data_IF_211308570539
#
_entry.id   IF_211308570539
#
_cell.length_a   1.000
_cell.length_b   1.000
_cell.length_c   1.000
_cell.angle_alpha   90.00
_cell.angle_beta   90.00
_cell.angle_gamma   90.00
#
_symmetry.space_group_name_H-M   'P 1'
#
loop_
_entity.id
_entity.type
_entity.pdbx_description
1 polymer ?
#
# COMPACT_ATOMS: atom_id res chain seq x y z
N UNK A 1 3.39 -26.17 -43.84
CA UNK A 1 4.55 -24.65 -43.63
C UNK A 1 3.21 -23.84 -42.50
N UNK A 2 4.02 -23.67 -41.24
CA UNK A 2 3.37 -23.06 -40.29
C UNK A 2 4.32 -21.98 -39.80
N UNK A 3 3.28 -21.07 -39.37
CA UNK A 3 4.12 -19.70 -39.17
C UNK A 3 3.06 -19.18 -37.94
N UNK A 4 3.26 -19.21 -36.63
CA UNK A 4 3.04 -18.79 -35.18
C UNK A 4 3.32 -17.29 -35.56
N UNK A 5 2.66 -15.99 -34.90
CA UNK A 5 3.13 -14.64 -34.21
C UNK A 5 3.28 -15.05 -33.08
N UNK A 6 4.24 -14.49 -32.37
CA UNK A 6 4.86 -14.24 -30.77
C UNK A 6 4.65 -12.71 -30.67
N UNK A 7 3.91 -12.95 -29.22
CA UNK A 7 3.90 -11.53 -28.49
C UNK A 7 5.01 -11.27 -27.49
N UNK A 8 5.38 -10.60 -28.33
CA UNK A 8 6.42 -10.34 -26.75
C UNK A 8 6.05 -8.93 -26.23
N UNK A 9 5.48 -9.46 -24.74
CA UNK A 9 5.52 -8.41 -23.63
C UNK A 9 7.15 -7.89 -23.02
N UNK A 10 6.59 -6.68 -22.79
CA UNK A 10 7.82 -5.93 -22.75
C UNK A 10 7.79 -5.84 -21.31
N UNK A 11 9.01 -6.12 -20.65
CA UNK A 11 9.22 -5.94 -19.23
C UNK A 11 10.81 -4.64 -19.32
N UNK A 12 10.02 -3.70 -18.09
CA UNK A 12 10.95 -2.74 -17.78
C UNK A 12 11.69 -3.24 -16.36
N UNK A 13 13.53 -2.79 -17.30
CA UNK A 13 14.43 -3.25 -16.72
C UNK A 13 14.50 -1.63 -15.85
N UNK A 14 15.08 -2.19 -14.48
CA UNK A 14 15.38 -0.93 -13.21
C UNK A 14 16.75 -1.40 -13.49
N UNK A 15 17.66 -0.28 -14.05
CA UNK A 15 19.53 -0.60 -13.96
C UNK A 15 19.89 0.27 -12.34
N UNK A 16 20.52 -0.87 -11.88
CA UNK A 16 21.30 -0.35 -11.11
C UNK A 16 22.81 0.64 -11.03
N UNK A 17 23.07 1.69 -10.24
CA UNK A 17 24.73 1.44 -10.64
C UNK A 17 25.29 1.87 -9.24
N UNK A 18 26.22 0.77 -9.81
CA UNK A 18 27.50 0.69 -8.96
C UNK A 18 28.85 1.57 -9.19
N UNK A 19 29.98 1.71 -8.09
CA UNK A 19 31.19 1.91 -7.96
C UNK A 19 31.73 3.20 -7.25
N UNK A 20 32.84 3.01 -6.64
CA UNK A 20 33.47 1.94 -5.78
C UNK A 20 34.38 2.90 -4.57
N UNK A 21 34.77 2.31 -3.51
CA UNK A 21 35.46 2.72 -2.58
C UNK A 21 37.01 3.28 -2.78
N UNK A 22 37.05 3.52 -1.23
CA UNK A 22 39.17 3.13 -0.84
C UNK A 22 39.17 3.19 0.46
N UNK A 23 40.16 2.25 0.52
CA UNK A 23 40.59 1.38 2.28
C UNK A 23 41.55 3.02 2.29
N UNK A 24 41.84 3.25 3.59
CA UNK A 24 42.65 2.13 4.91
C UNK A 24 42.85 3.59 5.72
N UNK A 25 43.13 2.64 6.92
CA UNK A 25 44.24 2.42 7.42
C UNK A 25 44.02 2.05 9.14
N UNK A 26 44.92 1.08 9.80
CA UNK A 26 45.36 0.92 10.72
C UNK A 26 45.71 1.65 12.26
N UNK A 27 45.11 0.94 13.56
CA UNK A 27 46.74 0.33 14.50
C UNK A 27 46.12 0.38 16.14
N UNK A 28 46.75 -1.15 16.05
CA UNK A 28 46.97 -1.01 17.62
C UNK A 28 46.25 -0.43 19.21
N UNK A 29 45.92 -1.59 19.91
CA UNK A 29 46.52 -2.58 20.87
C UNK A 29 45.35 -2.95 21.77
N UNK A 30 45.99 -4.71 21.95
CA UNK A 30 46.04 -5.30 23.38
C UNK A 30 45.47 -4.60 25.03
N UNK A 31 44.54 -5.54 25.12
CA UNK A 31 45.45 -6.51 26.33
C UNK A 31 43.76 -7.48 26.99
N UNK A 32 44.79 -8.40 27.28
CA UNK A 32 44.11 -9.59 27.74
C UNK A 32 43.76 -10.05 29.37
N UNK A 33 42.61 -10.29 30.02
CA UNK A 33 42.75 -11.03 31.26
C UNK A 33 41.48 -11.84 31.41
N UNK A 34 42.11 -13.11 31.64
CA UNK A 34 41.31 -13.94 32.50
C UNK A 34 40.63 -13.98 33.37
N UNK A 35 39.44 -14.57 33.62
CA UNK A 35 38.93 -15.29 35.06
C UNK A 35 38.05 -16.49 34.87
N UNK A 36 38.04 -17.74 35.58
CA UNK A 36 37.62 -18.76 35.81
C UNK A 36 37.09 -18.47 37.03
N UNK A 37 36.09 -19.19 37.51
CA UNK A 37 35.54 -20.45 37.48
C UNK A 37 33.91 -20.52 37.55
N UNK A 38 33.64 -21.89 38.23
CA UNK A 38 32.62 -22.62 38.83
C UNK A 38 31.66 -23.60 37.98
N UNK A 39 31.80 -24.42 38.01
CA UNK A 39 30.78 -25.64 37.79
C UNK A 39 29.91 -25.66 38.72
N UNK A 40 28.46 -26.25 38.49
CA UNK A 40 27.97 -26.58 39.47
C UNK A 40 26.63 -27.48 38.77
N UNK A 41 27.10 -28.98 39.27
CA UNK A 41 26.54 -29.84 38.37
C UNK A 41 25.33 -30.33 39.34
N UNK A 42 23.73 -30.85 39.07
CA UNK A 42 22.26 -31.01 39.96
C UNK A 42 22.33 -31.87 38.87
N UNK A 43 22.48 -33.41 38.82
CA UNK A 43 21.35 -34.12 38.34
C UNK A 43 20.29 -34.49 39.21
N UNK A 44 19.10 -34.56 38.65
CA UNK A 44 17.88 -35.76 38.83
C UNK A 44 16.79 -35.56 37.98
N UNK A 45 16.65 -37.02 37.80
CA UNK A 45 14.98 -38.12 37.99
C UNK A 45 14.59 -37.67 36.41
N UNK A 46 14.68 -38.14 35.51
CA UNK A 46 14.12 -38.94 34.91
C UNK A 46 12.45 -39.77 35.12
N UNK A 47 11.70 -38.98 34.89
CA UNK A 47 9.88 -39.10 35.30
C UNK A 47 9.25 -39.34 33.52
N UNK A 48 9.22 -40.91 33.40
CA UNK A 48 8.08 -41.09 32.47
C UNK A 48 6.69 -41.05 32.81
N UNK A 49 6.22 -40.69 31.81
CA UNK A 49 4.82 -40.19 32.52
C UNK A 49 4.14 -39.36 31.71
N UNK A 50 3.49 -40.14 30.62
CA UNK A 50 2.20 -40.49 29.96
C UNK A 50 1.90 -39.42 28.34
N UNK A 51 0.80 -39.29 27.85
CA UNK A 51 0.89 -38.86 26.31
C UNK A 51 -0.02 -37.15 26.94
N UNK A 52 0.96 -36.35 27.01
CA UNK A 52 -0.05 -35.08 26.64
C UNK A 52 0.03 -34.41 25.41
N UNK A 53 -1.17 -35.32 24.28
CA UNK A 53 -1.99 -34.30 23.24
C UNK A 53 -1.27 -32.88 23.16
N UNK A 54 -0.21 -33.25 22.20
CA UNK A 54 0.30 -31.55 21.53
C UNK A 54 -0.89 -30.57 21.04
N UNK A 55 -1.26 -29.92 22.32
CA UNK A 55 -2.07 -28.58 22.05
C UNK A 55 -0.97 -27.62 21.34
N UNK A 56 -1.45 -27.72 20.04
CA UNK A 56 -1.50 -27.27 19.14
C UNK A 56 -2.37 -25.66 19.52
N UNK A 57 -1.30 -24.72 20.42
CA UNK A 57 -1.58 -23.95 20.50
C UNK A 57 -2.95 -22.82 19.63
N UNK A 58 -4.02 -23.13 19.38
CA UNK A 58 -4.72 -22.09 18.43
C UNK A 58 -4.40 -21.09 18.51
N UNK A 59 -3.63 -20.92 17.35
CA UNK A 59 -3.37 -19.51 16.94
C UNK A 59 -4.37 -18.51 16.72
N UNK A 60 -4.45 -17.83 18.01
CA UNK A 60 -5.96 -16.97 18.48
C UNK A 60 -6.05 -15.68 17.15
N UNK A 61 -6.47 -15.87 16.00
CA UNK A 61 -5.58 -14.49 15.66
C UNK A 61 -7.15 -13.38 15.78
N UNK A 62 -6.93 -12.49 15.89
CA UNK A 62 -7.77 -11.02 16.27
C UNK A 62 -9.19 -11.19 15.56
N UNK A 63 -9.00 -11.39 14.49
CA UNK A 63 -9.66 -11.41 13.22
C UNK A 63 -10.02 -12.88 12.10
N UNK A 64 -11.05 -12.85 12.18
CA UNK A 64 -11.27 -13.98 10.97
C UNK A 64 -11.10 -13.36 9.61
N UNK A 65 -11.06 -14.43 8.68
CA UNK A 65 -10.70 -14.49 7.30
C UNK A 65 -11.85 -12.97 6.68
N UNK A 66 -13.44 -13.31 7.06
CA UNK A 66 -14.02 -12.78 6.68
C UNK A 66 -14.19 -11.20 7.53
N UNK A 67 -13.55 -11.11 8.70
CA UNK A 67 -13.54 -9.56 9.30
C UNK A 67 -12.69 -9.26 8.68
N UNK A 68 -11.21 -9.51 8.25
CA UNK A 68 -10.44 -8.55 7.44
C UNK A 68 -10.77 -8.48 5.99
N UNK A 69 -11.35 -9.26 5.19
CA UNK A 69 -12.15 -8.97 4.15
C UNK A 69 -13.49 -8.12 4.05
N UNK A 70 -13.85 -8.09 5.12
CA UNK A 70 -15.10 -7.10 5.21
C UNK A 70 -14.16 -5.71 5.36
N UNK A 71 -13.71 -5.70 6.31
CA UNK A 71 -12.16 -4.18 6.49
C UNK A 71 -12.03 -3.43 4.95
N UNK A 72 -11.14 -4.47 4.52
CA UNK A 72 -10.72 -3.77 3.14
C UNK A 72 -11.98 -3.71 2.15
N UNK A 73 -12.49 -4.64 2.42
CA UNK A 73 -13.73 -4.74 0.79
C UNK A 73 -14.87 -2.80 1.33
N UNK A 74 -14.96 -2.99 2.82
CA UNK A 74 -15.77 -1.68 2.89
C UNK A 74 -15.01 -0.47 2.49
N UNK A 75 -13.69 -0.22 2.91
CA UNK A 75 -12.66 0.94 2.49
C UNK A 75 -12.25 0.59 0.93
N UNK A 76 -12.49 0.14 -0.01
CA UNK A 76 -12.45 -0.25 -1.72
C UNK A 76 -14.08 0.41 -2.07
N UNK A 77 -15.24 -0.07 -1.77
CA UNK A 77 -16.46 0.59 -1.91
C UNK A 77 -16.58 1.99 -1.19
N UNK A 78 -16.08 2.04 -0.28
CA UNK A 78 -16.16 3.61 -0.36
C UNK A 78 -15.38 4.20 -1.27
N UNK A 79 -13.99 4.38 -1.61
CA UNK A 79 -13.36 4.96 -2.48
C UNK A 79 -13.98 4.63 -3.79
N UNK A 80 -14.79 3.70 -3.67
CA UNK A 80 -15.59 3.67 -5.74
C UNK A 80 -16.66 4.49 -5.44
N UNK A 81 -17.19 4.97 -4.51
CA UNK A 81 -18.47 5.99 -4.50
C UNK A 81 -17.82 7.45 -4.67
N UNK A 82 -16.52 7.71 -4.13
CA UNK A 82 -16.23 8.79 -3.83
C UNK A 82 -14.83 9.20 -5.00
N UNK A 83 -13.97 8.10 -5.41
CA UNK A 83 -12.89 8.71 -6.60
C UNK A 83 -12.77 7.84 -7.11
N UNK A 84 -12.45 6.28 -7.33
CA UNK A 84 -12.17 5.45 -8.23
C UNK A 84 -13.43 5.17 -9.49
N UNK A 85 -12.83 5.16 -10.54
CA UNK A 85 -13.44 4.65 -11.57
C UNK A 85 -14.68 3.50 -11.84
N UNK A 86 -15.39 3.15 -12.00
CA UNK A 86 -16.79 2.54 -11.63
C UNK A 86 -16.54 0.99 -12.14
N UNK A 87 -15.18 0.70 -12.81
CA UNK A 87 -14.82 -0.39 -13.52
C UNK A 87 -13.72 -1.42 -12.37
N UNK A 88 -13.07 -0.02 -11.48
CA UNK A 88 -11.48 -0.06 -11.02
C UNK A 88 -12.05 -0.93 -10.17
N UNK A 89 -13.14 -1.64 -9.27
CA UNK A 89 -13.33 -2.17 -8.14
C UNK A 89 -13.94 -4.02 -8.83
N UNK A 90 -13.05 -4.81 -8.13
CA UNK A 90 -13.00 -6.25 -8.71
C UNK A 90 -13.65 -7.19 -6.91
N UNK A 91 -14.71 -7.50 -7.42
CA UNK A 91 -15.39 -8.48 -6.13
C UNK A 91 -14.97 -9.39 -6.59
N UNK A 92 -14.40 -10.43 -5.12
CA UNK A 92 -14.43 -11.65 -5.16
C UNK A 92 -15.65 -12.69 -5.95
N UNK A 93 -15.20 -13.46 -6.74
CA UNK A 93 -16.45 -14.67 -6.68
C UNK A 93 -17.01 -15.41 -5.42
N UNK A 94 -18.18 -16.10 -5.24
CA UNK A 94 -18.48 -16.39 -4.11
C UNK A 94 -17.62 -17.87 -3.78
N UNK A 95 -17.02 -18.56 -4.35
CA UNK A 95 -15.35 -18.96 -4.27
C UNK A 95 -14.30 -18.50 -3.86
N UNK A 96 -14.10 -17.62 -4.17
CA UNK A 96 -13.18 -16.64 -4.38
C UNK A 96 -12.19 -16.74 -5.47
N UNK A 97 -11.20 -16.59 -5.67
CA UNK A 97 -10.66 -16.25 -7.34
C UNK A 97 -9.92 -17.37 -7.44
N UNK A 98 -10.04 -17.73 -8.78
CA UNK A 98 -9.70 -19.12 -8.97
C UNK A 98 -8.54 -19.55 -9.07
N UNK A 99 -7.64 -18.62 -9.60
CA UNK A 99 -6.13 -18.48 -9.65
C UNK A 99 -5.79 -18.40 -8.35
N UNK A 100 -5.89 -18.22 -7.21
CA UNK A 100 -5.20 -18.30 -6.00
C UNK A 100 -5.42 -19.61 -5.46
N UNK A 101 -4.48 -20.41 -5.68
CA UNK A 101 -4.72 -21.61 -4.89
C UNK A 101 -3.48 -22.21 -4.32
N UNK A 102 -3.11 -23.01 -3.52
CA UNK A 102 -2.14 -23.25 -2.46
C UNK A 102 -1.08 -23.67 -3.57
N UNK A 103 -1.38 -24.39 -4.88
CA UNK A 103 -0.52 -24.97 -5.66
C UNK A 103 0.32 -23.39 -6.39
N UNK A 104 -0.20 -22.44 -6.59
CA UNK A 104 -0.14 -21.44 -7.83
C UNK A 104 0.52 -20.38 -6.79
N UNK A 105 0.43 -20.27 -5.46
CA UNK A 105 0.92 -19.49 -4.13
C UNK A 105 2.23 -19.99 -3.14
N UNK A 106 2.40 -21.41 -3.84
CA UNK A 106 3.27 -22.04 -2.99
C UNK A 106 4.81 -21.93 -2.82
N UNK A 107 4.66 -20.84 -3.72
CA UNK A 107 6.58 -19.75 -3.73
C UNK A 107 6.39 -18.69 -2.95
N UNK A 108 4.88 -18.08 -2.61
CA UNK A 108 4.78 -17.21 -1.26
C UNK A 108 5.35 -17.25 -0.05
N UNK A 109 5.79 -18.53 0.43
CA UNK A 109 6.03 -19.29 2.06
C UNK A 109 5.02 -18.61 2.79
N UNK A 110 3.60 -18.48 2.22
CA UNK A 110 2.47 -17.40 3.13
C UNK A 110 1.88 -18.52 4.08
N UNK A 111 1.29 -18.73 5.18
CA UNK A 111 0.19 -19.60 6.11
C UNK A 111 -0.71 -19.94 4.95
N UNK A 112 -1.60 -20.74 5.48
CA UNK A 112 -2.93 -20.94 4.26
C UNK A 112 -4.09 -20.68 4.88
N UNK A 113 -4.22 -19.49 6.07
CA UNK A 113 -4.86 -18.78 6.77
C UNK A 113 -4.71 -17.50 5.27
N UNK A 114 -3.46 -16.78 5.28
CA UNK A 114 -2.78 -15.98 4.32
C UNK A 114 -3.54 -16.31 3.21
N UNK A 115 -3.35 -17.41 2.35
CA UNK A 115 -3.60 -17.91 0.81
C UNK A 115 -5.20 -17.66 0.74
N UNK A 116 -5.96 -18.03 2.01
CA UNK A 116 -7.78 -18.09 2.03
C UNK A 116 -7.53 -16.60 2.21
N UNK A 117 -7.59 -15.84 2.75
CA UNK A 117 -7.68 -14.50 2.63
C UNK A 117 -7.32 -13.91 1.11
N UNK A 118 -6.15 -13.80 0.83
CA UNK A 118 -5.92 -13.68 -0.84
C UNK A 118 -7.24 -14.09 -1.72
N UNK A 119 -7.39 -15.45 -1.44
CA UNK A 119 -8.66 -15.77 -2.23
C UNK A 119 -9.76 -15.00 -2.32
N UNK A 120 -10.24 -14.35 -1.10
CA UNK A 120 -11.57 -13.87 -0.65
C UNK A 120 -11.41 -12.49 -0.63
N UNK A 121 -10.13 -11.66 -0.85
CA UNK A 121 -10.05 -10.26 -1.12
C UNK A 121 -10.77 -9.81 -2.84
N UNK A 122 -11.24 -8.68 -2.30
CA UNK A 122 -11.69 -7.71 -3.76
C UNK A 122 -10.28 -6.68 -3.80
N UNK A 123 -10.08 -6.19 -4.86
CA UNK A 123 -8.69 -6.02 -5.65
C UNK A 123 -9.06 -4.59 -5.98
N UNK A 124 -8.27 -3.56 -6.72
CA UNK A 124 -8.54 -2.22 -7.32
C UNK A 124 -7.76 -2.55 -8.88
N UNK A 125 -8.11 -2.73 -9.54
CA UNK A 125 -7.60 -2.87 -11.02
C UNK A 125 -6.32 -2.29 -11.30
N UNK A 126 -5.24 -2.44 -10.91
CA UNK A 126 -3.85 -1.29 -11.79
C UNK A 126 -3.56 -1.66 -12.88
N UNK A 127 -3.65 -0.17 -14.09
CA UNK A 127 -3.00 -0.31 -14.89
C UNK A 127 -1.48 -0.54 -14.90
N UNK A 128 -0.59 -0.10 -13.95
CA UNK A 128 0.54 0.44 -13.75
C UNK A 128 0.82 1.80 -14.60
N UNK A 129 -0.11 2.41 -14.58
CA UNK A 129 0.17 3.79 -15.60
C UNK A 129 -0.36 5.13 -15.16
N UNK A 130 -2.07 4.87 -14.89
CA UNK A 130 -2.74 6.19 -14.94
C UNK A 130 -3.25 6.57 -14.01
N UNK A 131 -2.42 6.52 -12.52
CA UNK A 131 -2.92 6.80 -11.74
C UNK A 131 -4.27 7.35 -10.72
N UNK A 132 -5.35 6.82 -12.08
CA UNK A 132 -6.27 6.99 -11.64
C UNK A 132 -7.03 5.72 -10.47
N UNK A 133 -6.13 4.74 -10.43
CA UNK A 133 -6.54 3.79 -9.22
C UNK A 133 -6.16 3.82 -7.64
N UNK A 134 -5.24 4.93 -7.37
CA UNK A 134 -4.76 5.37 -6.52
C UNK A 134 -5.57 5.09 -4.90
N UNK A 135 -5.35 4.31 -3.88
CA UNK A 135 -5.85 4.15 -2.92
C UNK A 135 -5.41 5.18 -1.60
N UNK A 136 -3.77 5.35 -2.24
CA UNK A 136 -2.92 6.59 -0.98
C UNK A 136 -1.76 7.39 -1.80
N UNK A 137 -1.45 8.32 -1.42
CA UNK A 137 -0.52 8.73 -2.13
C UNK A 137 1.14 8.19 -2.74
N UNK A 138 1.15 8.10 -3.88
CA UNK A 138 2.16 7.25 -4.14
C UNK A 138 2.43 5.87 -3.89
N UNK A 139 1.33 5.30 -4.10
CA UNK A 139 1.22 3.75 -4.28
C UNK A 139 0.80 3.01 -4.86
N UNK A 140 1.02 1.83 -5.57
CA UNK A 140 -0.08 1.02 -6.59
C UNK A 140 -0.58 0.02 -5.55
N UNK A 141 -1.37 -0.61 -5.62
CA UNK A 141 -2.66 -1.12 -5.47
C UNK A 141 -2.15 -2.87 -5.87
N UNK A 142 -2.11 -3.75 -5.00
CA UNK A 142 -1.63 -5.41 -5.20
C UNK A 142 -2.57 -5.77 -5.92
N UNK A 143 -2.91 -6.09 -6.75
CA UNK A 143 -4.30 -7.29 -7.56
C UNK A 143 -3.77 -8.89 -7.78
N UNK A 144 -3.99 -9.50 -6.66
CA UNK A 144 -3.46 -10.80 -7.11
C UNK A 144 -4.49 -11.71 -7.61
N UNK A 145 -6.00 -11.11 -8.06
CA UNK A 145 -6.69 -11.50 -8.68
C UNK A 145 -6.32 -11.84 -10.18
N UNK A 146 -5.75 -11.27 -10.89
CA UNK A 146 -4.84 -11.29 -12.17
C UNK A 146 -3.42 -12.25 -12.68
N UNK A 147 -3.06 -12.47 -11.01
CA UNK A 147 -1.07 -13.05 -11.27
C UNK A 147 -1.59 -14.66 -11.55
N UNK A 148 -0.71 -14.70 -12.07
CA UNK A 148 -0.82 -16.44 -12.76
C UNK A 148 0.82 -16.68 -11.21
N UNK A 149 1.21 -18.12 -11.39
CA UNK A 149 2.08 -19.14 -10.57
C UNK A 149 3.46 -18.34 -11.09
N UNK A 150 3.70 -17.56 -12.21
CA UNK A 150 5.21 -17.09 -12.45
C UNK A 150 5.09 -15.61 -11.93
N UNK A 151 3.70 -15.07 -12.14
CA UNK A 151 3.35 -13.76 -11.07
C UNK A 151 3.99 -13.61 -9.76
N UNK A 152 3.16 -14.32 -9.07
CA UNK A 152 3.27 -15.07 -7.99
C UNK A 152 5.21 -15.14 -7.53
N UNK A 153 5.30 -15.67 -8.18
CA UNK A 153 6.76 -16.66 -8.19
C UNK A 153 7.89 -15.33 -7.73
N UNK A 154 7.41 -13.93 -9.46
CA UNK A 154 8.05 -12.63 -9.25
C UNK A 154 8.07 -11.67 -8.06
N UNK A 155 6.73 -11.85 -7.41
CA UNK A 155 6.36 -10.79 -6.00
C UNK A 155 7.59 -11.92 -4.91
N UNK A 156 7.57 -13.39 -4.94
CA UNK A 156 7.74 -13.84 -4.34
C UNK A 156 9.72 -13.34 -3.94
N UNK A 157 10.10 -13.11 -5.43
CA UNK A 157 11.69 -12.57 -5.61
C UNK A 157 11.66 -11.16 -4.31
N UNK A 158 10.20 -10.21 -4.80
CA UNK A 158 10.40 -8.54 -4.24
C UNK A 158 10.01 -9.14 -2.79
N UNK A 159 9.89 -10.03 -2.62
CA UNK A 159 9.13 -10.10 -1.00
C UNK A 159 10.81 -10.36 0.28
N UNK A 160 11.65 -10.82 -0.35
CA UNK A 160 12.61 -10.80 0.65
C UNK A 160 13.42 -9.95 1.09
N UNK A 161 12.78 -8.51 0.71
CA UNK A 161 12.99 -6.76 0.87
C UNK A 161 12.24 -6.72 2.37
N UNK A 162 10.94 -7.62 2.45
CA UNK A 162 9.87 -6.89 3.06
C UNK A 162 10.24 -7.01 4.68
N UNK A 163 11.22 -7.97 5.41
CA UNK A 163 12.16 -8.62 6.42
C UNK A 163 12.79 -7.15 6.69
N UNK A 164 13.94 -7.01 5.79
CA UNK A 164 14.51 -5.34 6.50
C UNK A 164 13.78 -3.94 6.09
N UNK A 165 12.94 -4.24 5.64
CA UNK A 165 12.15 -2.73 4.84
C UNK A 165 11.24 -2.41 6.28
N UNK A 166 10.59 -3.71 6.48
CA UNK A 166 9.24 -3.64 8.13
C UNK A 166 9.98 -3.59 9.22
N UNK A 167 11.46 -4.16 9.08
CA UNK A 167 12.10 -5.02 10.52
C UNK A 167 11.17 -5.87 11.01
N UNK A 168 10.79 -6.68 10.27
CA UNK A 168 9.62 -7.55 10.47
C UNK A 168 10.83 -9.27 10.58
N UNK A 169 10.12 -10.15 11.63
CA UNK A 169 10.27 -11.21 11.96
C UNK A 169 10.22 -12.42 10.86
N UNK A 170 11.33 -13.48 10.55
CA UNK A 170 10.51 -14.13 9.49
C UNK A 170 9.11 -14.58 9.17
N UNK A 171 8.43 -15.16 10.73
CA UNK A 171 7.32 -15.78 11.23
C UNK A 171 6.20 -14.74 10.83
N UNK A 172 6.30 -13.20 11.11
CA UNK A 172 5.54 -12.12 10.43
C UNK A 172 5.29 -12.04 9.24
N UNK A 173 6.68 -12.51 8.02
CA UNK A 173 6.46 -12.38 6.98
C UNK A 173 4.99 -13.27 6.21
N UNK A 174 5.16 -14.61 6.83
CA UNK A 174 4.26 -15.73 6.81
C UNK A 174 3.20 -15.44 6.80
N UNK A 175 2.45 -14.68 7.61
CA UNK A 175 1.50 -13.88 8.14
C UNK A 175 0.85 -12.71 7.46
N UNK A 176 1.64 -11.85 6.46
CA UNK A 176 1.29 -10.59 6.28
C UNK A 176 1.31 -10.83 4.65
N UNK A 177 0.91 -10.01 4.49
CA UNK A 177 0.03 -9.34 2.68
C UNK A 177 0.35 -8.09 2.62
N UNK A 178 1.03 -7.48 1.03
CA UNK A 178 0.97 -6.52 0.74
C UNK A 178 0.09 -6.32 -0.01
N UNK A 179 -0.49 -5.30 0.57
CA UNK A 179 -1.90 -4.46 0.07
C UNK A 179 -1.76 -3.16 -0.90
N UNK A 180 -0.65 -2.34 -0.71
CA UNK A 180 -0.33 -1.58 -1.93
C UNK A 180 0.90 -1.60 -1.37
N UNK A 181 2.16 -1.66 -2.90
CA UNK A 181 3.20 -0.64 -2.47
C UNK A 181 3.36 0.13 -2.79
N UNK A 182 4.45 1.38 -2.17
CA UNK A 182 4.92 2.58 -2.14
C UNK A 182 5.73 2.84 -3.26
N UNK A 183 5.95 4.12 -3.65
CA UNK A 183 7.40 4.78 -4.73
C UNK A 183 7.82 5.67 -4.74
N UNK A 184 8.96 6.11 -4.89
CA UNK A 184 9.13 7.59 -4.54
C UNK A 184 9.75 7.81 -3.07
N UNK A 185 10.09 9.26 -2.86
CA UNK A 185 10.06 9.77 -1.62
C UNK A 185 8.61 9.80 -0.79
N UNK A 186 8.34 9.29 0.37
CA UNK A 186 6.80 10.03 0.68
C UNK A 186 5.57 8.53 0.31
N UNK A 187 5.89 8.20 -0.68
CA UNK A 187 5.08 6.69 -0.97
C UNK A 187 4.48 5.70 0.45
N UNK A 188 3.57 4.97 -0.06
CA UNK A 188 3.01 4.31 0.98
C UNK A 188 2.81 2.72 0.87
N UNK A 189 3.32 2.33 1.80
CA UNK A 189 3.35 1.10 1.13
C UNK A 189 2.73 0.51 2.84
N UNK A 190 1.68 -0.38 2.42
CA UNK A 190 0.94 -0.95 3.56
C UNK A 190 0.69 -2.48 3.44
N UNK A 191 1.31 -2.99 4.21
CA UNK A 191 1.11 -4.23 4.84
C UNK A 191 0.08 -4.79 5.70
N UNK A 192 -0.33 -5.78 5.74
CA UNK A 192 -1.44 -6.14 6.45
C UNK A 192 -0.96 -7.44 7.09
N UNK A 193 -0.24 -7.39 8.50
CA UNK A 193 -0.02 -8.48 9.51
C UNK A 193 -1.40 -9.29 10.09
N UNK A 194 -1.61 -10.51 9.31
CA UNK A 194 -3.07 -10.71 9.85
C UNK A 194 -2.75 -11.40 10.99
N UNK A 195 -1.61 -12.12 11.77
CA UNK A 195 -1.46 -12.69 13.03
C UNK A 195 -1.77 -11.76 13.94
N UNK A 196 -1.72 -9.98 13.77
CA UNK A 196 -1.58 -8.84 14.65
C UNK A 196 -3.11 -8.22 14.34
N UNK A 197 -3.51 -8.83 13.11
CA UNK A 197 -4.35 -7.69 12.34
C UNK A 197 -4.18 -6.32 12.50
N UNK A 198 -2.94 -6.28 12.66
CA UNK A 198 -1.93 -4.96 12.13
C UNK A 198 -1.78 -4.26 10.69
N UNK A 199 -2.43 -3.39 9.96
CA UNK A 199 -1.30 -2.92 9.02
C UNK A 199 -0.33 -1.61 9.52
N UNK A 200 0.86 -2.39 8.77
CA UNK A 200 2.03 -1.44 8.61
C UNK A 200 2.20 -0.98 7.53
N UNK A 201 2.07 0.82 7.76
CA UNK A 201 2.70 1.83 7.02
C UNK A 201 4.09 2.31 6.79
N UNK A 202 4.44 1.69 5.90
CA UNK A 202 5.80 2.65 5.97
C UNK A 202 5.61 3.80 4.58
N UNK A 203 6.79 5.04 5.07
CA UNK A 203 6.75 5.91 4.31
C UNK A 203 8.14 5.86 3.87
N UNK A 204 8.23 6.07 2.86
CA UNK A 204 9.74 5.67 1.76
C UNK A 204 10.42 6.47 1.95
N UNK A 205 11.62 6.51 2.31
CA UNK A 205 12.73 7.45 3.17
C UNK A 205 12.64 8.88 3.94
N UNK A 206 11.07 7.98 4.71
CA UNK A 206 11.14 9.20 5.97
C UNK A 206 11.08 8.19 7.55
N UNK A 207 11.19 8.55 8.16
CA UNK A 207 11.69 7.81 9.69
C UNK A 207 10.33 7.77 10.25
N UNK A 208 9.17 7.24 9.33
CA UNK A 208 7.36 7.35 10.07
C UNK A 208 6.59 5.91 9.45
N UNK A 209 6.33 5.47 10.23
CA UNK A 209 5.88 3.95 10.47
C UNK A 209 4.70 4.19 11.33
N UNK A 210 3.42 3.73 10.28
CA UNK A 210 2.03 3.68 11.43
C UNK A 210 2.02 2.07 11.69
N UNK A 211 1.71 1.62 13.01
CA UNK A 211 1.74 0.12 12.96
C UNK A 211 0.54 0.39 14.13
N UNK A 212 -0.71 0.00 13.11
CA UNK A 212 -2.37 0.57 14.05
C UNK A 212 -3.05 -1.02 13.17
N UNK A 213 -4.16 -0.88 14.44
CA UNK A 213 -5.61 -1.91 13.66
C UNK A 213 -5.94 -2.05 12.51
N UNK A 214 -6.25 -2.73 11.93
CA UNK A 214 -6.26 -2.46 10.44
C UNK A 214 -7.84 -1.63 10.07
N UNK A 215 -8.88 -2.05 10.80
CA UNK A 215 -10.07 -1.75 10.98
C UNK A 215 -9.50 -0.13 11.34
N UNK A 216 -8.77 0.07 12.59
CA UNK A 216 -8.81 1.85 12.99
C UNK A 216 -7.79 2.60 12.03
N UNK A 217 -7.03 2.09 11.07
CA UNK A 217 -6.15 2.70 9.97
C UNK A 217 -6.97 3.25 8.99
N UNK A 218 -7.95 2.25 8.63
CA UNK A 218 -8.83 2.29 7.00
C UNK A 218 -9.35 3.16 7.46
N UNK A 219 -10.35 2.95 8.68
CA UNK A 219 -11.42 4.36 9.04
C UNK A 219 -10.97 5.35 9.60
N UNK A 220 -9.59 5.41 9.82
CA UNK A 220 -9.11 6.92 9.69
C UNK A 220 -9.01 7.23 8.36
N UNK A 221 -8.44 6.74 7.51
CA UNK A 221 -8.02 6.80 6.32
C UNK A 221 -9.16 7.46 5.63
N UNK A 222 -10.61 6.59 5.58
CA UNK A 222 -11.93 7.02 5.34
C UNK A 222 -12.24 8.65 5.39
N UNK A 223 -11.91 8.83 7.17
CA UNK A 223 -12.24 10.21 7.26
C UNK A 223 -11.19 11.30 6.67
N UNK A 224 -9.81 11.21 6.44
CA UNK A 224 -9.14 11.62 5.56
C UNK A 224 -9.77 12.08 4.39
N UNK A 225 -10.43 11.25 3.49
CA UNK A 225 -10.93 11.59 2.47
C UNK A 225 -12.65 12.23 2.68
N UNK A 226 -12.87 12.36 3.57
CA UNK A 226 -14.09 12.74 4.20
C UNK A 226 -13.99 14.13 4.05
N UNK A 227 -12.77 14.84 4.84
CA UNK A 227 -12.25 15.87 5.36
C UNK A 227 -11.80 16.44 4.14
N UNK A 228 -11.49 15.86 2.80
CA UNK A 228 -10.37 16.28 2.03
C UNK A 228 -8.92 16.79 2.50
N UNK A 229 -8.32 15.93 3.85
CA UNK A 229 -7.41 15.53 3.92
C UNK A 229 -6.20 14.87 3.36
N UNK A 230 -7.10 14.25 2.47
CA UNK A 230 -6.34 13.29 1.16
C UNK A 230 -7.51 13.87 0.04
N UNK A 231 -6.56 14.33 -0.83
CA UNK A 231 -7.48 14.65 -2.06
C UNK A 231 -7.16 14.02 -3.43
N UNK A 232 -8.15 13.18 -3.71
CA UNK A 232 -7.87 12.69 -4.87
C UNK A 232 -7.56 13.43 -6.07
N UNK A 233 -6.72 13.35 -7.09
CA UNK A 233 -6.77 14.01 -8.25
C UNK A 233 -6.77 12.82 -9.30
N UNK A 234 -7.61 13.13 -10.28
CA UNK A 234 -7.87 11.77 -10.83
C UNK A 234 -6.66 12.36 -12.36
N UNK A 235 -5.66 10.74 -12.25
CA UNK A 235 -4.62 11.31 -13.00
C UNK A 235 -3.17 11.48 -12.92
N UNK A 236 -3.29 11.86 -11.36
CA UNK A 236 -1.84 12.44 -10.86
C UNK A 236 -2.04 12.04 -9.46
N UNK A 237 -0.90 12.37 -8.58
CA UNK A 237 -0.69 11.53 -7.32
C UNK A 237 -2.28 12.47 -6.29
N UNK A 238 -2.87 11.76 -5.36
CA UNK A 238 -3.50 12.58 -4.40
C UNK A 238 -2.27 13.62 -3.27
N UNK A 239 -3.06 14.80 -3.40
CA UNK A 239 -2.23 15.38 -1.95
C UNK A 239 -2.39 15.04 -1.08
N UNK A 240 -1.55 14.71 -0.14
CA UNK A 240 -1.66 14.33 1.30
C UNK A 240 -0.94 15.47 2.53
N UNK A 241 -1.43 17.20 2.05
CA UNK A 241 -1.16 17.79 3.32
C UNK A 241 -2.54 18.48 3.89
N UNK A 242 -2.41 18.41 4.97
CA UNK A 242 -3.07 19.77 6.19
C UNK A 242 -2.81 20.62 5.56
N UNK A 243 -3.26 21.35 4.90
CA UNK A 243 -3.31 23.06 4.50
C UNK A 243 -4.56 23.35 5.85
N UNK A 244 -3.47 23.46 6.96
CA UNK A 244 -4.18 24.01 8.00
C UNK A 244 -5.08 25.24 7.96
N UNK A 245 -6.24 24.65 8.13
CA UNK A 245 -8.16 25.63 8.61
C UNK A 245 -8.00 26.41 9.10
N UNK A 246 -6.72 26.76 10.14
CA UNK A 246 -6.49 27.69 10.86
C UNK A 246 -6.09 29.27 10.52
N UNK A 247 -5.36 29.25 8.79
CA UNK A 247 -5.37 30.16 7.75
C UNK A 247 -6.90 30.21 6.85
N UNK A 248 -8.02 30.08 7.16
CA UNK A 248 -9.41 29.96 7.11
C UNK A 248 -9.67 31.50 7.82
N UNK A 249 -8.79 32.43 6.65
CA UNK A 249 -10.02 33.46 6.49
C UNK A 249 -11.03 32.66 5.23
N UNK A 250 -12.41 32.51 5.44
CA UNK A 250 -13.41 32.45 4.48
C UNK A 250 -13.50 33.21 3.38
N UNK A 251 -12.02 33.27 2.58
CA UNK A 251 -11.73 34.27 1.68
C UNK A 251 -12.44 33.18 0.25
N UNK A 252 -13.35 34.04 -0.32
CA UNK A 252 -13.78 33.87 -1.64
C UNK A 252 -12.36 33.73 -2.63
N UNK A 253 -12.22 31.78 -2.87
CA UNK A 253 -11.17 31.61 -3.57
C UNK A 253 -11.97 31.80 -4.84
N UNK A 254 -11.67 33.07 -5.87
CA UNK A 254 -12.01 33.41 -7.32
C UNK A 254 -11.29 32.45 -8.58
N UNK A 255 -12.33 31.76 -9.24
CA UNK A 255 -11.75 31.31 -10.19
C UNK A 255 -10.38 32.15 -10.54
N UNK A 256 -10.61 33.42 -11.17
CA UNK A 256 -9.85 34.21 -11.91
C UNK A 256 -8.04 34.36 -11.22
N UNK A 257 -8.62 34.17 -9.89
CA UNK A 257 -6.94 34.04 -9.47
C UNK A 257 -6.62 32.65 -9.44
N UNK A 258 -7.11 31.86 -9.37
CA UNK A 258 -6.26 30.45 -9.65
C UNK A 258 -5.79 30.53 -11.10
N UNK A 259 -6.62 30.98 -12.00
CA UNK A 259 -6.34 30.54 -13.61
C UNK A 259 -5.22 31.52 -13.62
N UNK A 260 -5.25 32.88 -12.55
CA UNK A 260 -3.71 33.96 -13.48
C UNK A 260 -2.41 33.26 -12.84
N UNK A 261 -2.58 32.02 -12.33
CA UNK A 261 -1.24 31.36 -11.62
C UNK A 261 0.16 30.99 -12.73
N UNK A 262 1.02 31.12 -12.77
CA UNK A 262 1.88 30.78 -13.78
C UNK A 262 1.26 28.99 -13.84
N UNK A 263 1.59 28.54 -15.15
CA UNK A 263 1.35 27.34 -15.60
C UNK A 263 2.89 26.38 -15.70
N UNK A 264 2.88 25.28 -14.86
CA UNK A 264 3.88 24.39 -14.97
C UNK A 264 4.17 23.09 -16.17
N UNK A 265 5.32 22.79 -16.13
CA UNK A 265 5.47 21.60 -17.33
C UNK A 265 4.44 20.49 -16.71
N UNK A 266 4.70 19.95 -15.31
CA UNK A 266 3.74 19.62 -14.66
C UNK A 266 3.05 20.06 -13.46
N UNK A 267 2.01 18.99 -13.07
CA UNK A 267 0.89 19.42 -12.34
C UNK A 267 1.41 19.36 -10.62
N UNK A 268 2.32 20.29 -10.54
CA UNK A 268 2.48 20.58 -8.89
C UNK A 268 1.43 21.22 -8.23
N UNK A 269 0.46 20.78 -7.64
CA UNK A 269 -0.54 22.23 -6.87
C UNK A 269 0.22 23.28 -6.06
N UNK A 270 0.11 24.36 -6.41
CA UNK A 270 -0.06 25.60 -5.11
C UNK A 270 -0.83 25.03 -4.10
N UNK A 271 -0.66 26.18 -3.14
CA UNK A 271 -1.42 25.92 -1.95
C UNK A 271 -3.09 26.39 -2.45
N UNK A 272 -3.05 27.33 -3.39
CA UNK A 272 -4.33 27.80 -4.29
C UNK A 272 -4.69 26.63 -4.72
N UNK A 273 -4.28 26.07 -5.80
CA UNK A 273 -4.82 24.84 -6.64
C UNK A 273 -5.00 23.82 -5.49
N UNK A 274 -4.42 23.69 -4.35
CA UNK A 274 -5.55 22.42 -3.70
C UNK A 274 -6.30 23.22 -3.06
N UNK A 275 -6.57 24.58 -2.48
CA UNK A 275 -7.90 24.75 -1.91
C UNK A 275 -8.94 25.05 -3.07
N UNK A 276 -8.90 25.48 -3.98
CA UNK A 276 -9.36 25.34 -5.53
C UNK A 276 -9.92 24.00 -5.49
N UNK A 277 -9.28 23.03 -5.70
CA UNK A 277 -9.59 21.77 -5.89
C UNK A 277 -10.20 21.14 -4.82
N UNK A 278 -10.61 21.48 -3.30
CA UNK A 278 -11.22 21.29 -2.35
C UNK A 278 -12.67 21.80 -2.37
N UNK A 279 -12.42 23.22 -2.97
CA UNK A 279 -13.91 23.65 -3.61
C UNK A 279 -14.47 23.27 -4.37
N UNK A 280 -14.05 22.84 -5.18
CA UNK A 280 -14.69 22.09 -6.79
C UNK A 280 -15.29 21.04 -6.05
N UNK A 281 -14.65 19.63 -5.36
CA UNK A 281 -15.12 18.54 -4.42
C UNK A 281 -16.56 19.11 -3.63
N UNK A 282 -16.17 20.12 -2.40
CA UNK A 282 -17.34 20.46 -2.00
C UNK A 282 -18.29 21.23 -2.59
N UNK A 283 -18.16 22.23 -3.75
CA UNK A 283 -19.57 22.36 -5.16
C UNK A 283 -20.37 21.18 -5.84
N UNK A 284 -19.78 19.92 -5.82
CA UNK A 284 -20.07 18.83 -5.97
C UNK A 284 -21.00 18.27 -4.78
N UNK A 285 -20.94 18.30 -3.79
CA UNK A 285 -21.49 18.21 -2.30
C UNK A 285 -20.88 16.74 -1.63
N UNK A 286 -19.48 17.17 -1.90
CA UNK A 286 -18.50 16.09 -1.29
C UNK A 286 -18.45 16.15 0.41
N UNK A 287 -18.52 15.40 1.35
CA UNK A 287 -18.56 13.98 0.81
C UNK A 287 -20.08 13.14 1.17
N UNK A 288 -20.94 13.91 1.01
CA UNK A 288 -22.36 13.32 1.53
C UNK A 288 -23.20 12.41 0.39
N UNK A 289 -24.37 12.33 0.83
CA UNK A 289 -24.78 11.17 -0.47
C UNK A 289 -25.09 11.58 -1.57
N UNK A 290 -25.11 13.17 -1.30
CA UNK A 290 -25.83 13.99 -2.72
C UNK A 290 -24.63 13.98 -3.72
N UNK A 291 -23.02 13.34 -3.14
CA UNK A 291 -22.51 14.13 -4.34
C UNK A 291 -22.24 13.38 -5.71
N UNK A 292 -22.39 14.11 -6.79
CA UNK A 292 -22.02 14.03 -7.93
C UNK A 292 -20.83 13.36 -8.95
N UNK A 293 -20.37 12.38 -8.09
CA UNK A 293 -18.68 11.58 -8.43
C UNK A 293 -18.91 12.79 -9.97
N UNK A 294 -18.93 12.33 -11.11
CA UNK A 294 -18.56 12.03 -12.47
C UNK A 294 -18.43 13.27 -12.95
N UNK A 295 -19.10 14.28 -12.23
CA UNK A 295 -19.57 16.05 -12.22
C UNK A 295 -17.77 16.22 -11.73
N UNK A 296 -17.96 16.12 -10.39
CA UNK A 296 -16.75 16.26 -9.71
C UNK A 296 -15.26 15.58 -10.20
N UNK A 297 -15.37 14.66 -10.45
CA UNK A 297 -14.23 14.23 -11.31
C UNK A 297 -13.66 14.66 -12.62
N UNK A 298 -14.90 15.04 -13.29
CA UNK A 298 -14.48 15.87 -14.49
C UNK A 298 -14.04 17.10 -14.45
N UNK A 299 -14.46 18.11 -13.18
CA UNK A 299 -14.42 19.66 -13.10
C UNK A 299 -12.90 19.16 -12.81
N UNK A 300 -12.43 18.16 -11.63
CA UNK A 300 -11.06 17.96 -10.90
C UNK A 300 -10.31 17.87 -12.31
N UNK A 301 -10.49 17.31 -13.17
CA UNK A 301 -9.69 17.15 -14.35
C UNK A 301 -9.48 18.03 -15.44
N UNK A 302 -10.57 18.82 -15.38
CA UNK A 302 -10.25 19.88 -16.47
C UNK A 302 -9.73 20.95 -15.67
N UNK A 303 -9.76 21.18 -14.16
CA UNK A 303 -8.62 22.14 -14.01
C UNK A 303 -8.08 21.65 -14.18
N UNK A 304 -7.28 20.65 -13.53
CA UNK A 304 -5.58 20.17 -13.96
C UNK A 304 -5.44 20.03 -14.87
N UNK A 305 -5.49 19.61 -16.30
CA UNK A 305 -5.32 19.79 -17.37
C UNK A 305 -4.98 21.60 -17.90
N UNK A 306 -5.67 22.32 -17.39
CA UNK A 306 -5.67 23.60 -17.68
C UNK A 306 -4.12 24.66 -16.70
N UNK A 307 -4.18 24.08 -15.62
CA UNK A 307 -2.86 24.28 -15.13
C UNK A 307 -1.48 24.08 -15.62
N UNK A 308 -1.19 22.62 -16.77
CA UNK A 308 -0.38 22.42 -17.07
C UNK A 308 -0.30 23.28 -18.59
N UNK A 309 1.46 24.06 -18.62
CA UNK A 309 1.44 24.94 -19.99
C UNK A 309 1.95 23.81 -21.38
N UNK A 310 1.54 22.22 -21.41
CA UNK A 310 2.11 21.74 -22.48
C UNK A 310 0.64 20.99 -22.64
N UNK A 311 -0.12 21.28 -23.68
CA UNK A 311 -1.39 20.45 -24.11
C UNK A 311 -1.16 19.02 -24.43
N UNK A 312 -1.74 18.08 -23.65
CA UNK A 312 -1.70 16.41 -24.01
C UNK A 312 -2.49 16.68 -25.25
N UNK A 313 -2.08 16.83 -26.26
CA UNK A 313 -2.52 16.94 -27.88
C UNK A 313 -2.51 14.95 -27.92
N UNK A 314 -3.48 14.29 -27.91
CA UNK A 314 -3.36 12.88 -28.08
C UNK A 314 -4.51 13.17 -29.60
#
# INVERSE_FOLDING_TARGET
MAASPDGKQSSVLVQQSTLPGEEADAVHNHDVEEEEEEEEDCEDEVSEGDASSECFSQVDFPYTRDELAVFVSDFYIFLSRLCLPADALKLPPPGGWPNITPEATSCLEKTPFVVDLLKHLPYITDDGRSHYNRIHYKCYVVDYSVCSASDFAEHASNFEWQEEMFGLAPEAVEHSILLADGYESGGRMMLLNTKTGELHVEMIRYDTDAVEDVGSYLGALKRRYETLDMVPIPGEEHFDENVEEEEEGYETILEDQVMAQEKEEYFTPSKLDQRWVRHLYRSFGWPQAAYRKDEALAAVEAFRRSRRSVDDEL
#
